data_IF_617774265174
#
_entry.id   IF_617774265174
#
_cell.length_a   1.000
_cell.length_b   1.000
_cell.length_c   1.000
_cell.angle_alpha   90.00
_cell.angle_beta   90.00
_cell.angle_gamma   90.00
#
_symmetry.space_group_name_H-M   'P 1'
#
loop_
_entity.id
_entity.type
_entity.pdbx_description
1 polymer ?
#
# COMPACT_ATOMS: atom_id res chain seq x y z
N UNK A 1 -15.14 -67.95 -20.29
CA UNK A 1 -15.79 -67.49 -18.66
C UNK A 1 -14.65 -66.95 -17.89
N UNK A 2 -13.73 -67.37 -17.35
CA UNK A 2 -12.66 -66.95 -16.64
C UNK A 2 -12.11 -65.52 -17.31
N UNK A 3 -12.14 -65.26 -17.86
CA UNK A 3 -11.04 -63.93 -18.59
C UNK A 3 -11.93 -62.67 -18.31
N UNK A 4 -13.49 -62.64 -18.03
CA UNK A 4 -14.18 -61.42 -18.04
C UNK A 4 -14.33 -61.28 -16.36
N UNK A 5 -13.80 -62.08 -15.84
CA UNK A 5 -13.99 -62.07 -13.96
C UNK A 5 -12.68 -60.92 -13.73
N UNK A 6 -11.86 -61.20 -14.12
CA UNK A 6 -10.70 -60.44 -13.37
C UNK A 6 -10.77 -58.91 -14.42
N UNK A 7 -11.33 -58.40 -15.17
CA UNK A 7 -11.44 -57.13 -15.52
C UNK A 7 -12.68 -55.99 -15.23
N UNK A 8 -13.75 -57.15 -14.25
CA UNK A 8 -14.32 -56.47 -13.40
C UNK A 8 -13.76 -55.96 -11.90
N UNK A 9 -12.88 -56.68 -11.87
CA UNK A 9 -12.25 -56.80 -10.01
C UNK A 9 -11.27 -55.62 -10.45
N UNK A 10 -10.53 -54.75 -12.01
CA UNK A 10 -9.44 -53.96 -11.80
C UNK A 10 -10.14 -52.82 -12.06
N UNK A 11 -11.37 -52.84 -12.41
CA UNK A 11 -12.29 -51.71 -12.85
C UNK A 11 -13.02 -51.31 -10.93
N UNK A 12 -12.73 -51.80 -10.36
CA UNK A 12 -13.64 -51.50 -8.64
C UNK A 12 -12.03 -50.82 -7.71
N UNK A 13 -11.08 -50.44 -8.02
CA UNK A 13 -10.29 -50.26 -7.57
C UNK A 13 -9.53 -48.71 -7.96
N UNK A 14 -10.36 -48.29 -9.05
CA UNK A 14 -10.30 -46.24 -8.74
C UNK A 14 -10.88 -45.89 -8.67
N UNK A 15 -11.72 -45.83 -7.88
CA UNK A 15 -12.82 -45.48 -6.98
C UNK A 15 -12.21 -45.12 -5.59
N UNK A 16 -11.12 -44.83 -5.29
CA UNK A 16 -10.61 -44.26 -3.91
C UNK A 16 -10.14 -42.85 -3.97
N UNK A 17 -11.26 -42.34 -3.07
CA UNK A 17 -10.22 -40.88 -2.31
C UNK A 17 -10.16 -39.60 -3.17
N UNK A 18 -12.14 -39.70 -3.75
CA UNK A 18 -11.99 -37.92 -3.28
C UNK A 18 -12.12 -37.50 -1.96
N UNK A 19 -11.48 -37.14 -1.75
CA UNK A 19 -11.02 -36.43 -0.29
C UNK A 19 -12.42 -35.81 -0.39
N UNK A 20 -13.49 -35.79 0.45
CA UNK A 20 -14.78 -35.13 0.87
C UNK A 20 -14.21 -34.31 1.58
N UNK A 21 -13.98 -33.05 1.76
CA UNK A 21 -13.44 -31.71 2.33
C UNK A 21 -15.28 -31.91 2.67
N UNK A 22 -15.22 -31.70 4.35
CA UNK A 22 -16.88 -31.31 3.99
C UNK A 22 -17.06 -29.75 4.14
N UNK A 23 -18.21 -29.98 3.72
CA UNK A 23 -18.75 -28.15 3.14
C UNK A 23 -19.18 -28.07 4.50
N UNK A 24 -18.86 -27.17 5.21
CA UNK A 24 -19.11 -26.50 6.33
C UNK A 24 -20.11 -26.36 6.31
N UNK A 25 -21.34 -26.63 7.35
CA UNK A 25 -22.30 -26.56 7.17
C UNK A 25 -22.89 -25.25 8.28
N UNK A 26 -23.83 -24.48 7.19
CA UNK A 26 -23.91 -23.66 7.68
C UNK A 26 -24.35 -22.51 9.09
N UNK A 27 -24.11 -23.49 10.12
CA UNK A 27 -24.19 -23.46 11.79
C UNK A 27 -22.83 -23.04 12.21
N UNK A 28 -21.87 -23.23 11.43
CA UNK A 28 -20.50 -22.68 12.15
C UNK A 28 -20.00 -22.07 10.87
N UNK A 29 -21.06 -21.23 10.36
CA UNK A 29 -20.75 -19.96 9.84
C UNK A 29 -20.58 -18.72 10.32
N UNK A 30 -19.67 -17.51 10.78
CA UNK A 30 -19.35 -16.66 11.25
C UNK A 30 -19.63 -15.58 10.51
N UNK A 31 -20.13 -14.09 11.02
CA UNK A 31 -19.65 -12.96 10.43
C UNK A 31 -18.75 -12.10 11.20
N UNK A 32 -17.72 -11.79 10.23
CA UNK A 32 -16.37 -11.09 10.98
C UNK A 32 -16.59 -9.99 10.15
N UNK A 33 -16.46 -8.52 10.63
CA UNK A 33 -16.27 -7.70 10.19
C UNK A 33 -14.86 -7.03 10.50
N UNK A 34 -14.55 -5.96 10.11
CA UNK A 34 -12.84 -5.58 10.10
C UNK A 34 -12.77 -4.03 10.30
N UNK A 35 -11.83 -3.43 11.29
CA UNK A 35 -11.63 -2.31 11.40
C UNK A 35 -10.69 -1.71 11.05
N UNK A 36 -10.00 -1.05 10.60
CA UNK A 36 -8.39 -0.62 10.48
C UNK A 36 -8.30 0.74 10.74
N UNK A 37 -6.84 0.77 11.64
CA UNK A 37 -6.47 2.40 12.20
C UNK A 37 -4.52 2.10 11.67
N UNK A 38 -4.49 3.15 10.88
CA UNK A 38 -3.50 3.64 10.08
C UNK A 38 -2.35 3.90 11.66
N UNK A 39 -1.29 2.83 11.54
CA UNK A 39 -0.24 2.99 12.83
C UNK A 39 0.47 4.03 12.60
N UNK A 40 1.15 4.71 11.19
CA UNK A 40 1.62 6.09 11.06
C UNK A 40 0.71 7.33 10.95
N UNK A 41 0.90 8.04 11.80
CA UNK A 41 0.56 9.55 11.90
C UNK A 41 -0.61 9.96 11.84
N UNK A 42 -1.34 10.74 13.11
CA UNK A 42 -2.39 11.35 12.64
C UNK A 42 -2.22 12.41 11.70
N UNK A 43 -3.08 12.82 11.04
CA UNK A 43 -2.69 14.19 10.21
C UNK A 43 -2.80 15.31 11.12
N UNK A 44 -2.19 16.47 10.96
CA UNK A 44 -1.95 17.33 11.86
C UNK A 44 -3.11 18.61 10.99
N UNK A 45 -3.38 19.30 11.29
CA UNK A 45 -3.78 20.75 10.78
C UNK A 45 -4.83 20.53 9.78
N UNK A 46 -5.70 21.49 9.73
CA UNK A 46 -6.59 21.48 8.62
C UNK A 46 -6.08 22.11 7.60
N UNK A 47 -5.51 21.90 6.12
CA UNK A 47 -4.87 22.74 5.30
C UNK A 47 -3.59 22.22 4.98
N UNK A 48 -2.94 21.25 5.90
CA UNK A 48 -1.73 20.50 5.40
C UNK A 48 -1.28 19.69 4.37
N UNK A 49 0.05 19.51 4.51
CA UNK A 49 0.49 18.25 3.41
C UNK A 49 -0.35 17.19 3.90
N UNK A 50 -0.38 16.74 5.38
CA UNK A 50 -0.82 15.93 5.86
C UNK A 50 -2.12 15.80 5.44
N UNK A 51 -2.97 16.71 5.55
CA UNK A 51 -4.63 16.22 4.97
C UNK A 51 -5.05 15.81 3.78
N UNK A 52 -3.90 16.24 2.62
CA UNK A 52 -3.52 16.13 1.59
C UNK A 52 -3.53 14.34 1.42
N UNK A 53 -2.65 13.84 1.90
CA UNK A 53 -1.89 12.93 2.16
C UNK A 53 -3.17 11.82 2.63
N UNK A 54 -4.02 12.08 3.79
CA UNK A 54 -5.02 11.49 4.82
C UNK A 54 -5.83 11.24 3.57
N UNK A 55 -6.39 12.41 2.76
CA UNK A 55 -7.47 12.67 2.02
C UNK A 55 -7.65 11.39 0.50
N UNK A 56 -6.09 10.93 0.12
CA UNK A 56 -6.01 10.29 -0.45
C UNK A 56 -5.54 8.97 -0.49
N UNK A 57 -5.44 8.48 0.68
CA UNK A 57 -5.22 7.32 1.52
C UNK A 57 -6.73 6.64 1.17
N UNK A 58 -6.73 5.25 0.77
CA UNK A 58 -7.34 3.93 0.30
C UNK A 58 -8.32 4.11 1.82
N UNK A 59 -9.46 3.66 1.95
CA UNK A 59 -10.33 3.48 2.56
C UNK A 59 -10.41 2.10 2.80
N UNK A 60 -9.91 1.21 2.35
CA UNK A 60 -10.09 -0.02 2.25
C UNK A 60 -8.95 -0.90 2.06
N UNK A 61 -8.61 -2.13 2.53
CA UNK A 61 -7.44 -3.19 2.04
C UNK A 61 -8.69 -4.01 1.62
N UNK A 62 -7.76 -4.65 -0.24
CA UNK A 62 -8.64 -5.98 -0.33
C UNK A 62 -7.61 -7.14 0.94
N UNK A 63 -8.65 -7.56 1.50
CA UNK A 63 -7.87 -8.73 2.38
C UNK A 63 -8.08 -10.24 1.57
N UNK A 64 -7.01 -11.11 2.35
CA UNK A 64 -6.99 -12.75 1.89
C UNK A 64 -6.81 -13.27 3.44
N UNK A 65 -7.97 -14.22 3.14
CA UNK A 65 -7.85 -14.69 4.70
C UNK A 65 -8.03 -16.40 4.54
N UNK A 66 -6.83 -17.14 4.83
CA UNK A 66 -6.55 -18.46 4.58
C UNK A 66 -6.81 -18.92 5.73
N UNK A 67 -7.84 -19.77 5.62
CA UNK A 67 -8.14 -20.80 6.73
C UNK A 67 -7.13 -22.19 6.47
N UNK A 68 -6.43 -22.37 7.84
CA UNK A 68 -5.30 -22.67 7.62
C UNK A 68 -5.44 -24.27 7.66
N UNK A 69 -6.91 -24.54 8.30
CA UNK A 69 -7.01 -26.34 8.41
C UNK A 69 -7.76 -26.71 6.73
N UNK A 70 -8.46 -25.89 6.63
CA UNK A 70 -9.39 -26.22 5.46
C UNK A 70 -8.20 -26.02 4.02
N UNK A 71 -7.02 -25.34 4.57
CA UNK A 71 -6.48 -24.59 3.05
C UNK A 71 -7.10 -24.24 1.78
N UNK A 72 -8.08 -23.41 2.54
CA UNK A 72 -9.43 -22.79 1.84
C UNK A 72 -9.28 -20.98 2.08
N UNK A 73 -8.74 -20.42 0.90
CA UNK A 73 -8.94 -18.78 0.90
C UNK A 73 -9.97 -18.37 1.08
N UNK A 74 -10.20 -17.07 1.19
CA UNK A 74 -11.70 -16.05 1.47
C UNK A 74 -10.95 -15.03 1.03
N UNK A 75 -11.89 -14.09 0.04
CA UNK A 75 -11.29 -12.64 -0.35
C UNK A 75 -11.95 -11.87 -0.01
N UNK A 76 -12.12 -10.49 0.50
CA UNK A 76 -12.70 -9.54 1.01
C UNK A 76 -12.45 -8.66 1.07
N UNK A 77 -13.21 -7.33 1.29
CA UNK A 77 -12.44 -5.84 1.57
C UNK A 77 -13.09 -5.57 2.98
N UNK A 78 -12.04 -5.18 3.50
CA UNK A 78 -12.17 -4.78 4.70
C UNK A 78 -12.85 -3.67 5.07
N UNK A 79 -13.81 -2.54 4.65
CA UNK A 79 -14.96 -2.01 4.81
C UNK A 79 -16.39 -2.67 4.44
N UNK A 80 -16.09 -4.35 4.38
CA UNK A 80 -17.29 -5.14 4.28
C UNK A 80 -16.96 -6.61 5.27
N UNK A 81 -18.35 -6.60 5.41
CA UNK A 81 -18.12 -8.53 6.69
C UNK A 81 -18.56 -9.37 5.72
N UNK A 82 -17.73 -10.42 5.75
CA UNK A 82 -17.96 -11.54 5.54
C UNK A 82 -18.37 -12.83 6.62
N UNK A 83 -19.16 -13.79 5.40
CA UNK A 83 -19.65 -14.94 6.10
C UNK A 83 -18.35 -16.24 6.02
N UNK A 84 -17.71 -16.60 7.04
CA UNK A 84 -16.53 -17.81 7.27
C UNK A 84 -16.96 -18.57 8.49
N UNK A 85 -16.48 -19.93 7.79
CA UNK A 85 -16.44 -21.02 8.74
C UNK A 85 -15.69 -20.55 10.22
N UNK A 86 -15.67 -21.27 11.38
CA UNK A 86 -14.80 -21.01 12.86
C UNK A 86 -13.70 -21.72 12.11
N UNK A 87 -12.00 -21.45 12.87
CA UNK A 87 -10.84 -21.65 12.55
C UNK A 87 -9.88 -20.99 12.85
N UNK A 88 -8.58 -21.63 12.45
CA UNK A 88 -7.72 -20.22 12.58
C UNK A 88 -7.25 -20.03 11.35
N UNK A 89 -6.79 -18.38 11.05
CA UNK A 89 -6.89 -17.62 9.36
C UNK A 89 -5.23 -17.21 9.54
N UNK A 90 -4.75 -17.34 8.61
CA UNK A 90 -3.49 -16.79 8.02
C UNK A 90 -4.72 -15.30 7.94
N UNK A 91 -4.43 -13.88 8.07
CA UNK A 91 -4.74 -13.04 7.42
C UNK A 91 -3.83 -11.71 6.71
N UNK A 92 -3.80 -11.45 5.42
CA UNK A 92 -3.05 -10.31 4.79
C UNK A 92 -4.39 -9.52 4.20
N UNK A 93 -3.68 -8.36 3.88
CA UNK A 93 -4.21 -7.30 3.45
C UNK A 93 -3.84 -6.15 3.00
N UNK A 94 -3.65 -5.49 1.38
CA UNK A 94 -3.68 -4.46 0.63
C UNK A 94 -4.35 -3.55 -0.15
N UNK A 95 -4.10 -2.22 -0.05
CA UNK A 95 -4.64 -1.82 -1.49
C UNK A 95 -2.95 -1.19 -2.16
N UNK A 96 -3.41 -1.62 -3.25
CA UNK A 96 -2.14 -1.02 -3.95
C UNK A 96 -2.14 -0.10 -4.75
N UNK A 97 -2.88 0.85 -4.16
CA UNK A 97 -3.51 2.85 -4.95
C UNK A 97 -3.31 2.75 -5.97
N UNK A 98 -3.61 3.99 -6.68
CA UNK A 98 -4.08 4.05 -8.04
C UNK A 98 -2.64 4.55 -8.66
N UNK A 99 -2.18 3.25 -9.17
CA UNK A 99 -0.71 3.73 -10.12
C UNK A 99 -1.12 4.35 -11.51
N UNK A 100 0.17 5.27 -11.75
CA UNK A 100 -0.26 5.82 -12.88
C UNK A 100 1.32 5.34 -14.02
N UNK A 101 2.13 5.19 -13.06
CA UNK A 101 2.98 4.03 -14.33
C UNK A 101 3.62 3.50 -12.97
N UNK A 102 4.66 2.09 -13.35
CA UNK A 102 5.30 1.27 -12.68
C UNK A 102 5.94 2.49 -11.94
N UNK A 103 6.00 2.17 -10.33
CA UNK A 103 6.46 2.69 -9.14
C UNK A 103 5.90 4.28 -8.88
N UNK A 104 4.77 5.20 -9.63
CA UNK A 104 4.35 6.23 -9.36
C UNK A 104 3.06 5.80 -9.26
N UNK A 105 2.21 6.35 -7.94
CA UNK A 105 0.89 6.66 -8.09
C UNK A 105 0.72 8.14 -7.24
N UNK A 106 -0.82 7.90 -7.41
CA UNK A 106 -1.54 9.19 -7.30
C UNK A 106 -2.47 9.13 -5.61
N UNK A 107 -2.71 7.70 -5.64
CA UNK A 107 -3.13 7.26 -4.09
C UNK A 107 -2.01 6.07 -3.41
N UNK A 108 -2.10 6.37 -2.01
CA UNK A 108 -0.30 5.60 -1.65
C UNK A 108 -0.70 3.89 -1.35
N UNK A 109 -0.02 3.15 -1.73
CA UNK A 109 -0.34 2.15 -1.23
C UNK A 109 -0.38 1.81 -0.36
N UNK A 110 -1.38 0.75 0.59
CA UNK A 110 -1.32 0.65 2.33
C UNK A 110 -1.33 -0.63 2.11
N UNK A 111 -1.02 -1.29 3.36
CA UNK A 111 -1.10 -2.55 3.58
C UNK A 111 -1.18 -2.75 5.22
N UNK A 112 -1.55 -4.20 5.58
CA UNK A 112 -1.55 -4.81 6.72
C UNK A 112 0.16 -6.03 6.78
N UNK A 113 0.46 -6.44 8.29
CA UNK A 113 1.27 -7.16 8.39
C UNK A 113 0.25 -8.35 8.42
N UNK A 114 0.64 -9.21 8.03
CA UNK A 114 0.36 -10.93 7.85
C UNK A 114 0.07 -11.32 9.32
N UNK A 115 -0.76 -11.82 9.99
CA UNK A 115 -1.22 -12.51 11.15
C UNK A 115 -2.03 -13.32 11.02
N UNK A 116 -2.09 -14.04 12.19
CA UNK A 116 -2.65 -15.48 12.57
C UNK A 116 -4.23 -14.99 13.80
N UNK A 117 -5.73 -15.13 13.34
CA UNK A 117 -6.09 -15.18 13.87
C UNK A 117 -7.40 -16.35 14.52
N UNK A 118 -8.01 -16.68 15.56
CA UNK A 118 -8.60 -17.74 15.54
C UNK A 118 -10.01 -17.26 15.22
N UNK A 119 -10.99 -17.13 14.43
CA UNK A 119 -12.45 -17.50 14.59
C UNK A 119 -13.51 -17.82 14.60
N UNK A 120 -14.05 -17.94 15.96
CA UNK A 120 -14.71 -18.47 16.65
C UNK A 120 -16.09 -18.07 16.70
N UNK A 121 -17.67 -18.10 17.31
CA UNK A 121 -18.56 -17.77 17.57
C UNK A 121 -18.69 -16.35 18.40
N UNK A 122 -17.56 -16.06 18.95
CA UNK A 122 -17.62 -14.70 19.46
C UNK A 122 -17.13 -13.65 18.60
N UNK A 123 -16.51 -14.22 17.76
CA UNK A 123 -15.52 -13.13 17.08
C UNK A 123 -15.98 -12.37 15.86
N UNK A 124 -16.45 -11.41 16.27
CA UNK A 124 -17.78 -10.14 15.56
C UNK A 124 -16.89 -9.25 14.62
N UNK A 125 -15.96 -9.19 15.61
CA UNK A 125 -14.54 -8.22 14.49
C UNK A 125 -12.94 -8.16 14.68
N UNK A 126 -12.44 -7.68 13.97
CA UNK A 126 -10.61 -8.32 13.54
C UNK A 126 -10.30 -6.69 12.98
N UNK A 127 -9.25 -6.39 13.96
CA UNK A 127 -8.72 -4.80 13.97
C UNK A 127 -7.60 -5.15 13.51
N UNK A 128 -7.22 -4.40 12.29
CA UNK A 128 -6.04 -4.42 11.12
C UNK A 128 -5.40 -2.77 11.39
N UNK A 129 -3.83 -3.41 11.73
CA UNK A 129 -2.89 -2.68 11.90
C UNK A 129 -2.52 -2.19 10.55
N UNK A 130 -2.80 -1.43 10.13
CA UNK A 130 -2.66 -0.51 8.55
C UNK A 130 -1.36 0.37 8.75
N UNK A 131 -0.18 0.23 7.48
CA UNK A 131 0.74 1.26 7.29
C UNK A 131 0.84 1.61 5.28
N UNK A 132 1.53 2.64 5.52
CA UNK A 132 1.64 3.27 4.35
C UNK A 132 2.87 1.88 3.89
N UNK A 133 2.49 1.29 2.21
CA UNK A 133 3.92 0.51 1.54
C UNK A 133 4.32 1.55 0.16
N UNK A 134 4.70 2.61 1.00
CA UNK A 134 5.42 3.08 0.08
C UNK A 134 6.37 5.00 0.80
N UNK A 135 6.72 5.78 -0.03
CA UNK A 135 6.99 7.09 0.88
C UNK A 135 6.65 7.79 -0.17
N UNK A 136 6.46 8.70 -0.01
CA UNK A 136 5.80 10.39 -0.54
C UNK A 136 6.53 11.36 -0.74
N UNK A 137 6.68 11.95 -2.05
CA UNK A 137 7.37 12.96 -2.51
C UNK A 137 6.43 14.68 -2.52
N UNK A 138 6.75 15.36 -1.91
CA UNK A 138 6.10 17.06 -2.06
C UNK A 138 6.72 17.86 -2.68
N UNK A 139 6.23 18.35 -3.54
CA UNK A 139 6.85 19.55 -3.98
C UNK A 139 6.34 20.84 -3.65
N UNK A 140 6.37 22.04 -3.75
CA UNK A 140 5.95 23.37 -3.44
C UNK A 140 5.55 23.99 -4.80
N UNK A 141 4.31 24.04 -5.50
CA UNK A 141 4.04 24.14 -6.53
C UNK A 141 4.14 25.82 -6.71
N UNK A 142 4.20 26.50 -5.43
CA UNK A 142 4.34 27.95 -5.70
C UNK A 142 5.58 28.41 -6.01
N UNK A 143 6.83 27.51 -6.00
CA UNK A 143 8.10 27.83 -6.15
C UNK A 143 8.65 27.37 -7.23
N UNK A 144 7.50 26.83 -8.30
CA UNK A 144 7.90 25.91 -9.33
C UNK A 144 7.44 26.40 -10.66
N UNK A 145 7.98 26.07 -11.80
CA UNK A 145 6.84 26.40 -12.85
C UNK A 145 5.88 24.78 -13.49
N UNK A 146 7.38 23.91 -13.38
CA UNK A 146 6.99 22.82 -13.44
C UNK A 146 7.76 21.50 -12.85
N UNK A 147 7.35 20.31 -12.90
CA UNK A 147 8.02 19.43 -11.83
C UNK A 147 8.29 18.42 -12.74
N UNK A 148 9.32 17.76 -12.95
CA UNK A 148 9.69 16.74 -13.76
C UNK A 148 9.48 15.36 -12.86
N UNK A 149 8.74 14.82 -13.07
CA UNK A 149 9.31 13.34 -12.32
C UNK A 149 9.69 12.18 -13.44
N UNK A 150 10.66 11.42 -13.07
CA UNK A 150 11.50 10.67 -14.07
C UNK A 150 11.39 9.58 -13.59
N UNK A 151 10.57 8.38 -14.65
CA UNK A 151 10.51 7.16 -14.45
C UNK A 151 11.44 6.32 -14.58
N UNK A 152 11.58 4.99 -14.62
CA UNK A 152 12.20 4.35 -15.43
C UNK A 152 12.08 3.80 -16.63
N UNK A 153 13.86 4.76 -17.32
CA UNK A 153 13.66 4.61 -18.91
C UNK A 153 13.59 6.04 -19.37
N UNK A 154 14.12 7.02 -19.18
CA UNK A 154 14.41 8.51 -19.94
C UNK A 154 12.97 9.07 -20.23
N UNK A 155 12.15 8.23 -19.60
CA UNK A 155 10.54 9.20 -19.77
C UNK A 155 10.24 10.14 -18.71
N UNK A 156 9.85 11.35 -18.73
CA UNK A 156 9.45 11.87 -17.50
C UNK A 156 7.99 12.58 -17.45
N UNK A 157 7.25 12.85 -16.22
CA UNK A 157 6.07 13.36 -15.87
C UNK A 157 6.04 14.74 -15.85
N UNK A 158 6.21 15.78 -16.68
CA UNK A 158 5.54 16.74 -16.43
C UNK A 158 4.36 17.86 -15.88
N UNK A 159 4.82 18.24 -14.67
CA UNK A 159 3.14 18.82 -13.85
C UNK A 159 3.30 19.95 -13.60
N UNK A 160 2.76 20.78 -14.83
CA UNK A 160 2.44 22.45 -14.38
C UNK A 160 1.83 22.69 -12.95
N UNK A 161 2.33 23.69 -12.44
CA UNK A 161 1.70 23.77 -11.31
C UNK A 161 0.67 25.22 -10.89
N UNK A 162 0.05 24.74 -10.33
CA UNK A 162 -1.51 25.82 -9.76
C UNK A 162 -1.82 25.76 -8.71
N UNK A 163 -0.59 26.11 -7.91
CA UNK A 163 -0.70 26.71 -6.52
C UNK A 163 -0.97 25.29 -5.64
N UNK A 164 -0.02 25.65 -4.49
CA UNK A 164 -0.49 24.52 -3.16
C UNK A 164 0.73 23.48 -3.64
N UNK A 165 0.65 21.89 -3.18
CA UNK A 165 1.26 20.82 -3.09
C UNK A 165 1.01 19.91 -4.29
N UNK A 166 2.17 19.49 -4.27
CA UNK A 166 2.33 18.06 -5.65
C UNK A 166 2.76 17.42 -4.75
N UNK A 167 1.84 16.07 -4.21
CA UNK A 167 2.66 14.66 -3.45
C UNK A 167 1.90 13.41 -4.80
N UNK A 168 3.19 13.01 -4.88
CA UNK A 168 2.97 11.90 -5.19
C UNK A 168 3.71 10.78 -4.36
N UNK A 169 3.61 9.53 -4.70
CA UNK A 169 3.63 8.21 -3.69
C UNK A 169 4.80 7.07 -4.62
N UNK A 170 5.57 6.59 -3.81
CA UNK A 170 6.66 5.76 -4.63
C UNK A 170 7.29 4.91 -3.58
N UNK A 171 6.96 3.63 -4.90
CA UNK A 171 7.76 2.01 -4.30
C UNK A 171 9.32 1.78 -4.38
N UNK A 172 10.16 2.72 -5.30
CA UNK A 172 10.89 2.39 -6.20
C UNK A 172 11.86 3.88 -6.13
N UNK A 173 13.04 3.74 -6.57
CA UNK A 173 14.14 5.06 -7.13
C UNK A 173 12.94 5.81 -8.14
N UNK A 174 13.17 6.85 -7.92
CA UNK A 174 12.70 8.11 -8.27
C UNK A 174 13.94 9.40 -8.26
N UNK A 175 14.02 9.89 -9.70
CA UNK A 175 14.52 11.25 -9.84
C UNK A 175 13.32 12.45 -10.22
N UNK A 176 13.80 13.34 -9.30
CA UNK A 176 12.79 14.59 -9.19
C UNK A 176 13.31 15.59 -9.96
N UNK A 177 12.97 16.44 -11.36
CA UNK A 177 13.77 17.76 -11.15
C UNK A 177 12.54 19.36 -11.23
N UNK A 178 12.68 20.26 -10.21
CA UNK A 178 11.87 21.04 -9.56
C UNK A 178 12.73 22.11 -11.02
N UNK A 179 11.85 22.48 -11.56
CA UNK A 179 12.65 23.85 -12.66
C UNK A 179 11.46 24.80 -11.90
N UNK A 180 11.86 25.88 -12.03
CA UNK A 180 11.87 27.21 -10.61
C UNK A 180 10.65 28.12 -11.69
N UNK A 181 10.38 29.02 -10.91
CA UNK A 181 9.78 30.18 -11.83
C UNK A 181 10.93 31.10 -12.47
N UNK A 182 10.61 31.60 -13.50
CA UNK A 182 11.82 32.59 -14.02
C UNK A 182 11.91 34.26 -13.12
N UNK A 183 10.69 34.40 -12.29
CA UNK A 183 10.75 35.41 -11.69
C UNK A 183 11.53 35.43 -10.15
N UNK A 184 12.16 34.26 -9.90
CA UNK A 184 13.05 33.65 -8.94
C UNK A 184 14.28 33.56 -8.33
N UNK A 185 15.05 33.78 -7.11
CA UNK A 185 16.80 33.29 -7.07
C UNK A 185 16.90 31.67 -7.44
N UNK A 186 16.13 31.13 -7.85
CA UNK A 186 16.30 29.40 -7.81
C UNK A 186 16.74 28.95 -9.39
N UNK A 187 17.31 28.31 -9.36
CA UNK A 187 17.59 27.41 -9.97
C UNK A 187 17.31 25.80 -9.95
N UNK A 188 16.99 25.41 -11.42
CA UNK A 188 16.67 24.17 -11.72
C UNK A 188 17.21 22.88 -11.13
N UNK A 189 16.76 21.93 -9.95
CA UNK A 189 17.31 21.16 -8.83
C UNK A 189 16.70 20.03 -9.01
N UNK A 190 17.78 19.04 -9.01
CA UNK A 190 17.15 17.66 -9.62
C UNK A 190 17.56 16.76 -7.90
N UNK A 191 16.89 15.88 -7.21
CA UNK A 191 16.51 14.87 -6.46
C UNK A 191 16.50 13.61 -7.06
N UNK A 192 17.71 12.68 -6.77
CA UNK A 192 16.85 11.41 -6.80
C UNK A 192 17.14 10.44 -5.42
N UNK A 193 15.86 9.77 -5.06
CA UNK A 193 15.61 8.97 -3.96
C UNK A 193 15.20 7.61 -4.13
N UNK A 194 15.95 6.77 -2.81
CA UNK A 194 16.14 5.42 -3.38
C UNK A 194 15.82 4.87 -1.85
N UNK A 195 15.20 3.81 -2.01
CA UNK A 195 14.60 2.90 -0.43
C UNK A 195 15.82 2.54 0.08
N UNK A 196 16.68 2.07 -0.90
CA UNK A 196 17.81 0.72 -1.20
C UNK A 196 19.36 1.05 -1.64
N UNK A 197 19.73 2.64 -2.32
CA UNK A 197 20.80 2.94 -2.25
C UNK A 197 21.39 3.73 -1.64
N UNK A 198 22.10 3.84 -1.02
CA UNK A 198 23.12 4.63 -0.04
C UNK A 198 23.51 5.99 -1.46
N UNK A 199 23.93 5.81 -2.28
CA UNK A 199 24.37 6.99 -3.35
C UNK A 199 23.51 8.24 -3.73
N UNK A 200 22.10 7.57 -3.51
CA UNK A 200 21.25 8.66 -3.69
C UNK A 200 20.27 8.88 -1.91
N UNK A 201 19.57 9.69 -2.00
CA UNK A 201 18.62 10.40 -0.52
C UNK A 201 18.34 8.95 0.07
N UNK A 202 18.44 8.63 0.86
CA UNK A 202 17.67 7.32 1.68
C UNK A 202 16.37 7.96 1.87
N UNK A 203 15.42 6.93 1.58
CA UNK A 203 13.84 6.95 2.06
C UNK A 203 13.95 5.64 3.05
N UNK A 204 12.71 6.30 3.73
CA UNK A 204 11.94 4.85 4.23
C UNK A 204 10.77 5.04 3.95
N UNK A 205 10.13 3.54 3.91
CA UNK A 205 8.28 3.47 3.44
C UNK A 205 7.47 4.35 5.01
N UNK A 206 6.37 4.97 4.76
CA UNK A 206 5.46 5.67 5.83
C UNK A 206 6.06 6.80 5.91
N UNK A 207 7.26 7.94 5.22
CA UNK A 207 7.29 8.88 5.39
C UNK A 207 7.17 9.74 4.23
N UNK A 208 7.32 11.05 4.11
CA UNK A 208 7.14 11.89 3.31
C UNK A 208 8.60 12.85 3.21
N UNK A 209 8.74 13.38 2.24
CA UNK A 209 10.15 14.22 1.83
C UNK A 209 9.57 15.49 1.19
N UNK A 210 9.91 16.51 1.36
CA UNK A 210 9.29 17.79 1.15
C UNK A 210 10.99 18.94 0.21
N UNK A 211 10.24 18.77 -1.06
CA UNK A 211 11.67 19.27 -1.83
C UNK A 211 11.13 20.67 -2.50
N UNK A 212 12.42 21.15 -2.22
CA UNK A 212 12.46 22.92 -2.89
C UNK A 212 13.27 23.29 -3.64
N UNK A 213 13.25 23.50 -5.03
CA UNK A 213 14.56 24.98 -5.69
C UNK A 213 15.48 25.07 -4.86
N UNK A 214 16.61 25.04 -5.29
CA UNK A 214 18.23 25.08 -4.88
C UNK A 214 17.86 27.13 -5.02
N UNK A 215 18.01 27.61 -4.64
CA UNK A 215 19.06 29.25 -4.72
C UNK A 215 20.55 29.17 -5.48
N UNK A 216 20.48 30.22 -6.01
CA UNK A 216 21.68 30.18 -7.08
C UNK A 216 22.94 30.64 -6.25
N UNK A 217 22.57 31.08 -4.76
CA UNK A 217 23.98 31.06 -4.23
C UNK A 217 24.10 30.02 -2.75
N UNK A 218 23.47 28.94 -3.42
CA UNK A 218 23.51 27.67 -2.78
C UNK A 218 24.82 26.45 -2.84
N UNK A 219 25.49 26.23 -2.20
CA UNK A 219 25.93 24.62 -2.27
C UNK A 219 25.73 23.86 -2.50
N UNK A 220 24.14 23.54 -1.91
CA UNK A 220 23.51 22.50 -1.74
C UNK A 220 22.07 22.95 -1.97
N UNK A 221 21.14 21.84 -2.58
CA UNK A 221 19.77 21.59 -2.48
C UNK A 221 19.08 21.38 -1.29
N UNK A 222 18.53 22.23 -0.81
CA UNK A 222 17.77 22.18 0.75
C UNK A 222 16.54 21.19 0.50
N UNK A 223 16.16 19.64 1.45
CA UNK A 223 15.43 19.18 1.16
C UNK A 223 14.72 18.92 2.79
N UNK A 224 13.60 19.34 3.25
CA UNK A 224 13.33 18.78 4.69
C UNK A 224 12.71 17.39 4.73
N UNK A 225 12.97 16.42 5.33
CA UNK A 225 12.67 15.45 6.06
C UNK A 225 11.48 15.92 7.08
N UNK A 226 10.28 15.56 6.34
CA UNK A 226 9.01 15.55 7.42
C UNK A 226 9.04 14.29 7.79
N UNK A 227 9.14 13.53 8.57
CA UNK A 227 8.66 12.63 9.88
C UNK A 227 7.04 12.67 9.52
N UNK A 228 6.35 11.22 9.02
CA UNK A 228 5.00 11.37 9.15
C UNK A 228 4.44 11.65 10.40
N UNK A 229 4.96 12.00 11.24
CA UNK A 229 5.39 11.98 12.55
C UNK A 229 5.73 13.13 13.41
N UNK A 230 6.01 13.93 12.63
CA UNK A 230 6.00 15.19 13.24
C UNK A 230 4.74 15.91 13.44
N UNK A 231 4.02 16.19 14.41
CA UNK A 231 3.40 17.21 15.30
C UNK A 231 4.46 17.79 16.39
N UNK A 232 4.83 19.24 16.07
CA UNK A 232 5.07 19.77 17.40
C UNK A 232 4.20 19.21 18.17
N UNK A 233 4.47 18.38 19.66
CA UNK A 233 4.18 17.77 20.43
C UNK A 233 3.67 16.27 20.38
N UNK A 234 4.67 15.86 20.05
CA UNK A 234 4.21 14.19 20.13
C UNK A 234 3.30 13.47 18.46
N UNK A 235 4.41 12.65 18.34
CA UNK A 235 3.60 12.19 17.38
C UNK A 235 3.25 10.56 18.53
#
# INVERSE_FOLDING_TARGET
MKKFLILCLMAFMVCSCIEYTPIPVEDEMVEVSFSHQMVSGKPMTKGSVLDVIASSTPTYLDLELRNIDMDTTFICKSNESIKIPMGDYEITGANVGDSVYDGLYNTPPIKCDTFTATIDDTTNSISLNVYYDCYAVVALADECKEIHLHTTGDKYITYGTFGGYIVRYFKEDIKITLIPKAETDFIPTTYEFSPTSTDKIMVEYGKFYMVHPQKDNSTMGSFTIVPPNMSEGEI
#
